data_IF_366530703125
#
_entry.id   IF_366530703125
#
_cell.length_a   1.000
_cell.length_b   1.000
_cell.length_c   1.000
_cell.angle_alpha   90.00
_cell.angle_beta   90.00
_cell.angle_gamma   90.00
#
_symmetry.space_group_name_H-M   'P 1'
#
loop_
_entity.id
_entity.type
_entity.pdbx_description
1 polymer ?
#
# COMPACT_ATOMS: atom_id res chain seq x y z
N UNK A 1 -28.41 -6.62 34.63
CA UNK A 1 -28.63 -7.65 33.94
C UNK A 1 -28.51 -7.69 32.39
N UNK A 2 -27.65 -7.68 31.60
CA UNK A 2 -27.75 -8.06 30.41
C UNK A 2 -26.46 -8.92 29.81
N UNK A 3 -26.19 -9.45 30.99
CA UNK A 3 -24.97 -10.46 30.26
C UNK A 3 -24.90 -11.69 30.53
N UNK A 4 -26.34 -12.70 30.50
CA UNK A 4 -26.41 -13.84 31.04
C UNK A 4 -26.62 -14.52 29.40
N UNK A 5 -27.09 -13.92 27.97
CA UNK A 5 -27.62 -14.70 27.04
C UNK A 5 -26.36 -14.29 26.07
N UNK A 6 -25.33 -13.67 26.13
CA UNK A 6 -24.17 -13.82 24.68
C UNK A 6 -23.77 -15.44 24.97
N UNK A 7 -23.87 -16.48 24.13
CA UNK A 7 -23.27 -17.50 23.09
C UNK A 7 -22.07 -16.89 22.40
N UNK A 8 -21.22 -16.62 22.56
CA UNK A 8 -19.58 -16.57 22.29
C UNK A 8 -19.69 -18.18 21.31
N UNK A 9 -20.07 -17.78 20.19
CA UNK A 9 -19.68 -18.95 19.24
C UNK A 9 -18.39 -18.96 18.61
N UNK A 10 -17.82 -18.92 18.96
CA UNK A 10 -16.35 -19.15 18.36
C UNK A 10 -16.46 -20.34 16.96
N UNK A 11 -16.32 -19.37 16.03
CA UNK A 11 -16.17 -20.16 14.82
C UNK A 11 -14.77 -20.57 14.75
N UNK A 12 -14.40 -22.15 15.36
CA UNK A 12 -13.01 -22.42 14.72
C UNK A 12 -12.60 -22.07 13.18
N UNK A 13 -12.64 -21.18 12.89
CA UNK A 13 -11.80 -21.24 11.16
C UNK A 13 -10.29 -21.32 11.57
N UNK A 14 -9.91 -22.96 11.34
CA UNK A 14 -8.85 -23.79 11.51
C UNK A 14 -7.76 -23.03 10.64
N UNK A 15 -8.50 -22.48 9.65
CA UNK A 15 -7.10 -21.76 8.59
C UNK A 15 -7.71 -20.33 7.95
N UNK A 16 -7.00 -19.43 8.14
CA UNK A 16 -6.96 -17.95 8.11
C UNK A 16 -6.50 -18.42 6.69
N UNK A 17 -7.71 -18.21 5.33
CA UNK A 17 -6.73 -18.31 4.17
C UNK A 17 -6.91 -16.99 3.45
N UNK A 18 -6.32 -15.47 4.17
CA UNK A 18 -6.48 -14.60 3.53
C UNK A 18 -4.83 -14.78 3.56
N UNK A 19 -3.78 -15.72 4.55
CA UNK A 19 -2.82 -15.47 4.66
C UNK A 19 -2.10 -15.98 4.09
N UNK A 20 -2.78 -17.43 3.26
CA UNK A 20 -2.16 -18.59 2.74
C UNK A 20 -1.47 -18.17 1.55
N UNK A 21 -2.24 -16.99 0.43
CA UNK A 21 -1.72 -16.41 -0.74
C UNK A 21 -0.42 -15.85 -1.01
N UNK A 22 -0.03 -15.11 0.19
CA UNK A 22 1.13 -14.40 0.81
C UNK A 22 2.25 -14.73 1.16
N UNK A 23 2.15 -16.35 2.17
CA UNK A 23 2.84 -16.92 2.60
C UNK A 23 4.33 -17.31 2.49
N UNK A 24 4.97 -16.93 1.28
CA UNK A 24 6.20 -17.02 0.64
C UNK A 24 7.26 -15.51 0.66
N UNK A 25 6.31 -14.44 0.41
CA UNK A 25 7.19 -13.15 0.97
C UNK A 25 6.70 -12.01 1.61
N UNK A 26 7.78 -11.50 2.22
CA UNK A 26 7.78 -10.44 3.58
C UNK A 26 6.72 -9.19 2.69
N UNK A 27 6.06 -8.78 2.73
CA UNK A 27 5.10 -7.72 2.38
C UNK A 27 4.74 -6.28 3.09
N UNK A 28 5.96 -6.74 4.38
CA UNK A 28 6.54 -5.33 5.12
C UNK A 28 7.66 -5.42 5.77
N UNK A 29 8.33 -4.17 5.52
CA UNK A 29 10.11 -4.28 5.87
C UNK A 29 10.78 -3.42 6.75
N UNK A 30 10.85 -3.70 8.06
CA UNK A 30 11.72 -2.89 9.44
C UNK A 30 12.76 -3.58 9.69
N UNK A 31 13.69 -2.32 10.18
CA UNK A 31 13.84 -1.27 9.90
C UNK A 31 13.55 -0.68 8.40
N UNK A 32 13.40 0.71 7.88
CA UNK A 32 13.32 1.12 6.82
C UNK A 32 15.10 1.70 6.36
N UNK A 33 15.96 0.52 6.55
CA UNK A 33 17.03 0.48 5.95
C UNK A 33 17.93 -0.09 4.25
N UNK A 34 18.99 -0.05 4.12
CA UNK A 34 18.84 -0.65 2.94
C UNK A 34 18.87 -1.50 2.37
N UNK A 35 18.67 -2.82 3.59
CA UNK A 35 18.00 -4.04 3.49
C UNK A 35 16.64 -4.23 2.81
N UNK A 36 15.62 -3.41 3.60
CA UNK A 36 14.20 -2.77 3.19
C UNK A 36 14.29 -2.72 1.73
N UNK A 37 15.59 -1.71 1.40
CA UNK A 37 15.46 -0.86 0.31
C UNK A 37 15.20 -1.77 -0.79
N UNK A 38 16.69 -2.78 -0.49
CA UNK A 38 17.04 -3.67 -1.67
C UNK A 38 15.88 -4.73 -1.56
N UNK A 39 15.23 -4.92 -0.85
CA UNK A 39 14.00 -6.15 -0.49
C UNK A 39 12.89 -5.75 -1.03
N UNK A 40 12.12 -4.19 -1.43
CA UNK A 40 11.35 -3.76 -1.94
C UNK A 40 11.57 -3.93 -3.46
N UNK A 41 13.01 -3.22 -3.81
CA UNK A 41 13.33 -3.69 -5.62
C UNK A 41 13.20 -5.23 -5.74
N UNK A 42 13.96 -5.95 -4.74
CA UNK A 42 13.63 -7.49 -5.26
C UNK A 42 12.15 -7.98 -5.34
N UNK A 43 11.38 -7.52 -4.66
CA UNK A 43 9.40 -7.55 -5.02
C UNK A 43 9.07 -7.12 -5.92
N UNK A 44 9.47 -5.94 -6.18
CA UNK A 44 8.91 -5.29 -7.53
C UNK A 44 9.64 -5.70 -8.76
N UNK A 45 10.97 -6.30 -8.68
CA UNK A 45 11.50 -7.05 -9.91
C UNK A 45 10.77 -8.59 -9.72
N UNK A 46 10.23 -9.27 -8.52
CA UNK A 46 9.74 -10.61 -8.93
C UNK A 46 8.45 -10.30 -9.58
N UNK A 47 8.01 -9.07 -8.89
CA UNK A 47 5.90 -8.63 -9.66
C UNK A 47 6.18 -8.06 -10.88
N UNK A 48 7.27 -7.55 -11.62
CA UNK A 48 6.80 -6.98 -12.77
C UNK A 48 8.10 -7.72 -13.84
N UNK A 49 8.80 -8.47 -13.45
CA UNK A 49 10.31 -8.90 -14.53
C UNK A 49 11.43 -7.91 -14.01
N UNK A 50 11.07 -6.67 -13.90
CA UNK A 50 12.07 -5.55 -14.32
C UNK A 50 12.91 -5.19 -13.09
N UNK A 51 14.00 -5.00 -13.00
CA UNK A 51 14.78 -4.28 -11.56
C UNK A 51 14.50 -2.74 -11.22
N UNK A 52 13.72 -2.02 -12.01
CA UNK A 52 13.17 -0.80 -12.03
C UNK A 52 12.20 -0.67 -13.34
N UNK A 53 10.79 0.19 -12.90
CA UNK A 53 10.03 0.65 -13.51
C UNK A 53 10.75 2.20 -14.53
N UNK A 54 9.88 2.50 -15.35
CA UNK A 54 9.54 3.98 -16.17
C UNK A 54 8.69 5.43 -15.48
N UNK A 55 8.90 6.47 -15.37
CA UNK A 55 8.65 7.02 -14.55
C UNK A 55 6.89 7.42 -15.69
N UNK A 56 6.10 7.60 -14.56
CA UNK A 56 4.83 6.68 -15.60
C UNK A 56 3.70 8.61 -15.00
N UNK A 57 2.96 9.06 -15.70
CA UNK A 57 1.77 10.40 -15.16
C UNK A 57 0.63 9.57 -15.51
N UNK A 58 -0.42 9.77 -14.19
CA UNK A 58 -1.94 9.57 -14.47
C UNK A 58 -2.55 11.04 -14.81
N UNK A 59 -3.37 11.07 -15.51
CA UNK A 59 -4.26 12.48 -15.57
C UNK A 59 -5.61 11.96 -15.17
N UNK A 60 -6.26 12.57 -13.45
CA UNK A 60 -6.84 12.25 -12.81
C UNK A 60 -7.74 13.71 -12.41
N UNK A 61 -8.84 13.35 -13.05
CA UNK A 61 -9.77 14.58 -12.80
C UNK A 61 -9.80 16.19 -12.46
N UNK A 62 -8.53 16.21 -14.19
CA UNK A 62 -7.67 17.75 -14.44
C UNK A 62 -6.37 17.58 -13.96
N UNK A 63 -5.74 16.79 -12.43
CA UNK A 63 -4.67 17.05 -12.47
C UNK A 63 -3.69 15.46 -12.67
N UNK A 64 -2.57 16.33 -12.72
CA UNK A 64 -1.67 14.66 -13.23
C UNK A 64 -1.30 14.38 -11.39
N UNK A 65 -1.28 12.70 -11.64
CA UNK A 65 -0.43 12.51 -10.41
C UNK A 65 0.73 11.28 -10.84
N UNK A 66 2.06 11.63 -10.19
CA UNK A 66 3.06 11.31 -11.11
C UNK A 66 3.81 10.00 -10.05
N UNK A 67 3.87 8.40 -10.96
CA UNK A 67 4.07 7.69 -10.60
C UNK A 67 5.95 7.40 -10.68
N UNK A 68 6.47 7.67 -9.66
CA UNK A 68 8.13 7.62 -10.04
C UNK A 68 8.66 6.36 -10.69
N UNK A 69 8.11 5.29 -10.33
CA UNK A 69 8.18 4.16 -11.53
C UNK A 69 6.81 3.04 -11.59
N UNK A 70 6.56 2.82 -12.57
CA UNK A 70 5.29 1.76 -13.39
C UNK A 70 6.42 1.02 -13.97
N UNK A 71 5.86 -0.14 -13.50
CA UNK A 71 5.94 -1.06 -14.85
C UNK A 71 4.84 -2.08 -15.36
N UNK A 72 4.80 -2.70 -15.84
CA UNK A 72 3.25 -3.61 -16.11
C UNK A 72 2.28 -3.11 -15.48
N UNK A 73 1.55 -3.68 -14.54
CA UNK A 73 0.05 -3.03 -13.35
C UNK A 73 0.83 -3.02 -12.11
N UNK A 74 2.41 -2.46 -11.96
CA UNK A 74 2.81 -2.25 -10.55
C UNK A 74 3.48 -0.87 -10.64
N UNK A 75 3.46 -0.38 -9.50
CA UNK A 75 4.04 0.72 -9.40
C UNK A 75 4.57 1.33 -8.14
N UNK A 76 5.83 1.65 -7.68
CA UNK A 76 6.46 1.75 -6.69
C UNK A 76 6.48 3.55 -6.20
N UNK A 77 6.14 4.15 -5.42
CA UNK A 77 6.20 5.35 -4.97
C UNK A 77 6.64 5.27 -3.67
N UNK A 78 7.34 6.81 -3.26
CA UNK A 78 7.28 6.39 -1.49
C UNK A 78 6.51 7.32 -1.15
N UNK A 79 6.74 7.33 0.60
CA UNK A 79 5.54 7.55 1.32
C UNK A 79 4.98 9.19 1.14
N UNK A 80 6.08 9.96 0.42
CA UNK A 80 5.98 11.69 0.51
C UNK A 80 5.37 11.93 -1.40
N UNK A 81 4.96 11.11 -2.17
CA UNK A 81 4.69 11.25 -3.21
C UNK A 81 3.04 11.00 -3.50
N UNK A 82 2.83 10.37 -2.09
CA UNK A 82 1.35 9.64 -1.83
C UNK A 82 0.48 10.77 -0.67
N UNK A 83 1.56 10.66 0.38
CA UNK A 83 0.62 11.37 0.59
C UNK A 83 1.03 12.52 1.82
N UNK A 84 2.09 13.24 1.19
CA UNK A 84 2.96 14.25 1.61
C UNK A 84 1.81 15.64 0.64
N UNK A 85 1.99 15.01 -0.50
CA UNK A 85 0.87 16.00 -1.20
C UNK A 85 -0.59 16.23 -1.47
N UNK A 86 -1.59 17.18 -2.00
CA UNK A 86 -2.95 17.20 -1.48
C UNK A 86 -3.58 16.04 -2.44
N UNK A 87 -3.52 14.94 -2.47
CA UNK A 87 -4.01 13.84 -3.63
C UNK A 87 -5.10 13.83 -2.37
N UNK A 88 -6.53 12.97 -2.94
CA UNK A 88 -7.65 12.56 -2.65
C UNK A 88 -7.93 11.28 -2.74
N UNK A 89 -9.50 10.59 -2.36
CA UNK A 89 -9.43 9.42 -2.41
C UNK A 89 -9.74 8.98 -4.54
N UNK A 90 -10.06 9.96 -5.03
CA UNK A 90 -10.37 9.59 -6.25
C UNK A 90 -8.93 9.70 -7.32
N UNK A 91 -8.06 10.24 -6.57
CA UNK A 91 -6.55 9.75 -6.69
C UNK A 91 -6.01 8.31 -6.67
N UNK A 92 -6.14 7.92 -5.26
CA UNK A 92 -5.88 6.53 -4.84
C UNK A 92 -6.68 5.56 -6.32
N UNK A 93 -8.29 6.27 -5.96
CA UNK A 93 -8.86 4.98 -7.04
C UNK A 93 -8.41 4.87 -7.94
N UNK A 94 -8.10 6.09 -8.93
CA UNK A 94 -7.39 6.31 -9.98
C UNK A 94 -6.33 5.51 -10.01
N UNK A 95 -5.21 5.07 -9.41
CA UNK A 95 -3.89 4.73 -8.99
C UNK A 95 -4.25 2.81 -8.12
N UNK A 96 -5.32 2.49 -7.87
CA UNK A 96 -6.00 1.11 -7.75
C UNK A 96 -6.51 0.69 -9.26
N UNK A 97 -6.93 1.18 -10.05
CA UNK A 97 -7.80 1.09 -11.27
C UNK A 97 -6.68 0.54 -12.28
N UNK A 98 -5.26 1.52 -12.30
CA UNK A 98 -4.35 1.67 -13.09
C UNK A 98 -3.44 0.57 -12.75
N UNK A 99 -2.79 0.42 -11.54
CA UNK A 99 -2.01 -0.12 -10.66
C UNK A 99 -2.88 -1.40 -10.14
N UNK A 100 -2.70 -2.93 -9.91
CA UNK A 100 -3.03 -4.10 -9.32
C UNK A 100 -2.42 -4.21 -8.13
N UNK A 101 -1.13 -3.79 -8.26
CA UNK A 101 -0.01 -3.62 -7.09
C UNK A 101 0.86 -2.69 -7.10
N UNK A 102 0.49 -1.59 -5.64
CA UNK A 102 1.48 -0.68 -5.51
C UNK A 102 2.74 -1.01 -4.36
N UNK A 103 3.51 -0.45 -4.52
CA UNK A 103 4.88 -1.00 -3.41
C UNK A 103 5.08 0.61 -3.16
N UNK A 104 4.72 0.84 -1.99
CA UNK A 104 5.54 1.80 -0.66
C UNK A 104 6.37 1.87 -0.35
N UNK A 105 7.35 3.31 -0.38
CA UNK A 105 8.67 3.13 0.25
C UNK A 105 8.70 4.47 1.44
N UNK A 106 9.71 4.05 1.97
CA UNK A 106 9.90 5.41 3.10
C UNK A 106 8.96 5.71 3.65
N UNK A 107 8.25 4.72 4.42
CA UNK A 107 7.02 5.42 5.31
C UNK A 107 7.36 5.78 6.70
N UNK A 108 7.62 7.14 7.21
CA UNK A 108 8.16 7.33 8.11
C UNK A 108 7.09 7.19 9.19
N UNK A 109 8.08 7.23 10.29
CA UNK A 109 7.17 7.12 12.17
C UNK A 109 5.79 8.32 11.84
N UNK A 110 4.61 8.32 11.94
CA UNK A 110 3.59 9.42 11.46
C UNK A 110 2.98 9.53 13.58
N UNK A 111 3.78 10.91 13.35
CA UNK A 111 3.18 11.67 14.60
C UNK A 111 2.24 12.00 14.55
N UNK A 112 1.72 13.05 16.07
CA UNK A 112 0.66 13.42 16.16
C UNK A 112 0.18 14.44 15.38
N UNK A 113 1.17 15.54 15.16
CA UNK A 113 1.28 16.33 14.21
C UNK A 113 0.89 16.29 12.42
N UNK A 114 1.34 15.00 12.03
CA UNK A 114 0.95 14.60 10.82
C UNK A 114 -0.50 14.20 10.46
N UNK A 115 -1.25 14.80 10.65
CA UNK A 115 -2.49 14.31 10.57
C UNK A 115 -3.10 14.21 8.92
N UNK A 116 -3.54 14.99 8.52
CA UNK A 116 -3.40 14.91 6.84
C UNK A 116 -2.57 13.67 6.06
N UNK A 117 -1.68 13.52 6.46
CA UNK A 117 -0.39 12.54 5.77
C UNK A 117 -0.89 11.22 6.56
N UNK A 118 -1.51 11.10 7.80
CA UNK A 118 -2.08 10.00 8.24
C UNK A 118 -3.69 9.40 7.87
N UNK A 119 -4.68 10.59 7.42
CA UNK A 119 -5.87 10.41 7.35
C UNK A 119 -5.93 10.26 5.51
N UNK A 120 -4.72 10.55 4.67
CA UNK A 120 -4.24 10.13 3.03
C UNK A 120 -3.73 8.61 3.11
N UNK A 121 -3.27 8.23 3.74
CA UNK A 121 -2.24 6.95 4.13
C UNK A 121 -3.37 5.95 4.15
N UNK A 122 -4.30 6.00 5.72
CA UNK A 122 -5.56 5.60 5.99
C UNK A 122 -6.54 5.60 4.53
N UNK A 123 -7.09 6.63 3.54
CA UNK A 123 -7.17 6.27 2.67
C UNK A 123 -6.94 5.79 1.61
N UNK A 124 -5.58 5.61 1.40
CA UNK A 124 -4.86 4.70 0.43
C UNK A 124 -4.71 3.38 0.59
N UNK A 125 -4.78 2.85 2.15
CA UNK A 125 -4.44 1.55 2.34
C UNK A 125 -6.39 0.73 2.17
N UNK A 126 -7.05 1.47 2.98
CA UNK A 126 -8.65 1.42 2.50
C UNK A 126 -9.17 1.34 0.91
N UNK A 127 -8.39 2.28 0.36
CA UNK A 127 -8.58 1.94 -1.75
C UNK A 127 -8.05 0.58 -2.40
N UNK A 128 -7.11 -0.10 -1.97
CA UNK A 128 -6.48 -1.05 -2.00
C UNK A 128 -6.61 -2.36 -1.22
N UNK A 129 -8.14 -2.09 -0.25
CA UNK A 129 -8.51 -3.51 0.29
C UNK A 129 -9.83 -4.17 -0.60
#
# INVERSE_FOLDING_TARGET
MLEERMQIIRLEARTDFRLQKLRDHAVYFLPPDASAAAALTGAFQRLTGAARGAPMTLDVLGHAVHAPEACANVARFGFADLCEIPLGPADFLALARQFHTVVLDAIPVIGAGQRDEAKRFITLIDTFL
#
